data_IF_694293041505
#
_entry.id   IF_694293041505
#
_cell.length_a   1.000
_cell.length_b   1.000
_cell.length_c   1.000
_cell.angle_alpha   90.00
_cell.angle_beta   90.00
_cell.angle_gamma   90.00
#
_symmetry.space_group_name_H-M   'P 1'
#
loop_
_entity.id
_entity.type
_entity.pdbx_description
1 polymer ?
#
# COMPACT_ATOMS: atom_id res chain seq x y z
N UNK A 1 -3.78 20.86 10.65
CA UNK A 1 -4.04 21.46 13.00
C UNK A 1 -2.84 20.49 13.21
N UNK A 2 -2.12 21.46 13.82
CA UNK A 2 -0.85 20.48 14.97
C UNK A 2 -1.16 20.41 16.15
N UNK A 3 -1.17 19.13 17.07
CA UNK A 3 -1.39 18.92 17.86
C UNK A 3 -1.78 19.42 19.16
N UNK A 4 -0.74 21.07 19.17
CA UNK A 4 -0.73 22.04 19.87
C UNK A 4 -1.62 22.82 19.57
N UNK A 5 -2.40 23.06 18.66
CA UNK A 5 -3.10 23.64 18.32
C UNK A 5 -4.48 23.06 19.22
N UNK A 6 -4.79 22.29 18.63
CA UNK A 6 -5.94 21.21 19.49
C UNK A 6 -6.01 21.28 20.90
N UNK A 7 -4.43 21.43 21.59
CA UNK A 7 -4.61 21.22 23.45
C UNK A 7 -4.69 22.64 23.67
N UNK A 8 -4.53 23.89 23.14
CA UNK A 8 -4.74 24.82 23.13
C UNK A 8 -6.23 25.00 23.21
N UNK A 9 -6.86 24.90 22.28
CA UNK A 9 -8.05 25.63 22.18
C UNK A 9 -9.05 24.26 23.21
N UNK A 10 -8.64 23.04 23.66
CA UNK A 10 -9.02 22.25 24.60
C UNK A 10 -8.89 23.21 25.93
N UNK A 11 -7.68 23.73 26.39
CA UNK A 11 -7.69 23.97 27.32
C UNK A 11 -8.21 25.77 27.63
N UNK A 12 -8.23 26.05 26.58
CA UNK A 12 -8.95 27.71 26.20
C UNK A 12 -10.91 27.27 26.86
N UNK A 13 -11.15 26.44 26.06
CA UNK A 13 -12.70 25.92 26.38
C UNK A 13 -13.06 25.29 27.99
N UNK A 14 -12.05 24.54 27.97
CA UNK A 14 -11.95 24.05 29.74
C UNK A 14 -11.76 25.02 30.60
N UNK A 15 -11.00 25.90 30.56
CA UNK A 15 -10.85 27.32 31.37
C UNK A 15 -12.22 28.16 31.30
N UNK A 16 -12.72 28.21 30.40
CA UNK A 16 -13.80 29.07 30.07
C UNK A 16 -15.08 28.52 30.79
N UNK A 17 -15.24 27.19 30.43
CA UNK A 17 -16.21 26.49 31.08
C UNK A 17 -16.33 26.03 33.09
N UNK A 18 -14.87 26.08 33.51
CA UNK A 18 -14.61 25.97 34.96
C UNK A 18 -15.09 27.38 35.55
N UNK A 19 -14.87 28.67 35.04
CA UNK A 19 -14.76 30.15 35.42
C UNK A 19 -16.02 30.30 35.39
N UNK A 20 -16.94 29.45 34.48
CA UNK A 20 -19.00 29.92 34.65
C UNK A 20 -19.44 28.98 35.25
N UNK A 21 -19.08 27.86 35.22
CA UNK A 21 -19.48 26.72 35.84
C UNK A 21 -19.37 26.85 37.41
N UNK A 22 -18.07 27.21 37.75
CA UNK A 22 -17.80 27.32 39.32
C UNK A 22 -18.25 27.89 40.47
N UNK A 23 -18.66 29.21 39.76
CA UNK A 23 -19.58 30.21 40.98
C UNK A 23 -20.76 29.99 40.79
N UNK A 24 -21.36 29.15 39.74
CA UNK A 24 -23.14 28.45 40.01
C UNK A 24 -23.05 27.61 40.88
N UNK A 25 -21.97 26.36 40.34
CA UNK A 25 -22.02 25.54 41.26
C UNK A 25 -21.89 25.86 42.66
N UNK A 26 -21.01 26.85 43.13
CA UNK A 26 -20.66 26.81 44.57
C UNK A 26 -22.25 27.43 45.29
N UNK A 27 -23.55 28.60 44.51
CA UNK A 27 -24.30 28.66 45.11
C UNK A 27 -25.54 28.16 44.76
N UNK A 28 -25.48 27.04 44.06
CA UNK A 28 -26.57 25.88 43.49
C UNK A 28 -26.96 25.05 44.75
N UNK A 29 -28.24 24.47 45.03
CA UNK A 29 -28.78 23.59 46.01
C UNK A 29 -28.48 22.25 45.50
N UNK A 30 -28.27 21.63 45.38
CA UNK A 30 -27.53 19.85 45.75
C UNK A 30 -28.35 19.31 44.25
N UNK A 31 -29.77 19.64 44.32
CA UNK A 31 -31.05 18.86 43.15
C UNK A 31 -30.95 19.93 41.38
N UNK A 32 -30.08 21.30 42.11
CA UNK A 32 -30.50 22.07 40.74
C UNK A 32 -28.90 21.92 40.40
N UNK A 33 -27.71 21.72 40.86
CA UNK A 33 -26.33 21.09 39.98
C UNK A 33 -26.50 20.40 38.91
N UNK A 34 -27.35 19.09 38.84
CA UNK A 34 -27.26 18.23 37.74
C UNK A 34 -27.90 19.64 36.81
N UNK A 35 -28.99 20.00 36.91
CA UNK A 35 -29.83 20.19 35.87
C UNK A 35 -29.42 22.14 35.56
N UNK A 36 -27.97 22.69 36.08
CA UNK A 36 -27.46 23.40 35.66
C UNK A 36 -26.42 22.86 34.50
N UNK A 37 -25.33 21.87 35.12
CA UNK A 37 -24.12 21.29 34.16
C UNK A 37 -25.27 20.90 33.22
N UNK A 38 -26.15 20.14 33.10
CA UNK A 38 -26.79 19.44 31.57
C UNK A 38 -27.51 20.94 30.98
N UNK A 39 -28.31 21.53 31.66
CA UNK A 39 -28.64 23.14 30.36
C UNK A 39 -26.70 23.79 30.22
N UNK A 40 -25.61 23.51 30.78
CA UNK A 40 -24.53 23.95 30.27
C UNK A 40 -24.43 23.48 29.04
N UNK A 41 -23.92 22.40 29.21
CA UNK A 41 -23.67 21.14 28.16
C UNK A 41 -24.51 21.17 26.97
N UNK A 42 -25.63 21.13 27.29
CA UNK A 42 -26.94 21.53 25.76
C UNK A 42 -26.31 22.63 25.25
N UNK A 43 -26.62 23.65 25.92
CA UNK A 43 -26.46 25.14 25.28
C UNK A 43 -25.30 25.31 24.92
N UNK A 44 -24.05 24.87 25.24
CA UNK A 44 -22.52 25.08 24.48
C UNK A 44 -22.28 23.65 23.48
N UNK A 45 -23.15 22.78 23.32
CA UNK A 45 -23.27 21.96 22.14
C UNK A 45 -24.37 22.84 21.12
N UNK A 46 -25.70 23.29 22.02
CA UNK A 46 -26.53 23.35 20.69
C UNK A 46 -26.28 24.88 20.32
N UNK A 47 -25.15 25.48 20.42
CA UNK A 47 -24.88 27.25 20.43
C UNK A 47 -23.36 27.16 19.18
N UNK A 48 -22.27 26.02 19.57
CA UNK A 48 -21.03 25.50 19.05
C UNK A 48 -21.39 24.66 17.80
N UNK A 49 -22.05 23.24 18.38
CA UNK A 49 -22.53 22.68 17.07
C UNK A 49 -23.76 23.27 16.06
N UNK A 50 -25.20 24.23 16.74
CA UNK A 50 -25.41 24.96 15.66
C UNK A 50 -24.33 26.26 14.85
N UNK A 51 -23.99 26.50 15.16
CA UNK A 51 -22.67 27.62 15.02
C UNK A 51 -21.64 26.92 13.84
N UNK A 52 -21.56 26.15 14.21
CA UNK A 52 -20.53 25.23 13.28
C UNK A 52 -21.75 24.33 12.24
N UNK A 53 -22.29 24.29 12.35
CA UNK A 53 -23.18 23.12 11.11
C UNK A 53 -24.26 24.48 10.00
N UNK A 54 -24.06 25.54 10.97
CA UNK A 54 -24.39 26.86 10.17
C UNK A 54 -23.71 27.45 9.34
N UNK A 55 -22.61 27.67 9.68
CA UNK A 55 -21.27 29.05 9.67
C UNK A 55 -20.53 28.30 8.99
N UNK A 56 -19.90 26.75 9.77
CA UNK A 56 -19.06 25.64 9.26
C UNK A 56 -19.40 24.64 7.82
N UNK A 57 -18.94 25.27 6.79
CA UNK A 57 -19.64 24.43 5.61
C UNK A 57 -18.09 23.60 5.20
N UNK A 58 -18.68 22.27 5.95
CA UNK A 58 -17.71 21.28 5.86
C UNK A 58 -16.85 20.89 4.33
N UNK A 59 -17.87 20.92 3.53
CA UNK A 59 -18.23 20.57 2.06
C UNK A 59 -16.86 22.32 1.58
N UNK A 60 -16.90 23.28 1.98
CA UNK A 60 -15.90 23.97 2.04
C UNK A 60 -14.34 23.76 2.35
N UNK A 61 -14.55 23.42 3.75
CA UNK A 61 -13.31 22.88 4.27
C UNK A 61 -12.48 22.01 3.67
N UNK A 62 -13.10 20.84 3.08
CA UNK A 62 -12.88 19.61 2.68
C UNK A 62 -11.80 20.20 1.15
N UNK A 63 -12.65 21.23 0.28
CA UNK A 63 -12.46 21.88 -0.93
C UNK A 63 -11.51 22.96 -0.84
N UNK A 64 -11.26 23.60 0.62
CA UNK A 64 -10.10 24.62 0.87
C UNK A 64 -8.54 23.46 0.82
N UNK A 65 -8.79 22.15 1.65
CA UNK A 65 -7.74 21.70 1.84
C UNK A 65 -7.00 20.86 0.37
N UNK A 66 -8.33 20.24 -0.22
CA UNK A 66 -8.26 20.04 -1.14
C UNK A 66 -7.26 21.15 -2.50
N UNK A 67 -7.60 22.25 -2.55
CA UNK A 67 -7.35 23.79 -3.40
C UNK A 67 -5.75 24.40 -2.49
N UNK A 68 -5.42 24.07 -1.20
CA UNK A 68 -4.48 24.22 -0.63
C UNK A 68 -3.32 22.84 -0.98
N UNK A 69 -3.55 21.90 -1.12
CA UNK A 69 -2.79 21.05 -1.23
C UNK A 69 -2.09 21.13 -2.67
N UNK A 70 -3.05 21.37 -4.12
CA UNK A 70 -2.47 21.60 -4.76
C UNK A 70 -1.70 22.69 -5.50
N UNK A 71 -2.02 23.73 -4.43
CA UNK A 71 -0.89 25.13 -4.39
C UNK A 71 0.01 25.13 -4.01
N UNK A 72 0.08 23.93 -2.70
CA UNK A 72 1.38 23.90 -2.36
C UNK A 72 2.05 22.89 -3.30
N UNK A 73 1.69 21.97 -4.11
CA UNK A 73 2.57 20.89 -4.88
C UNK A 73 2.63 21.87 -5.74
N UNK A 74 1.77 22.86 -6.67
CA UNK A 74 2.51 23.73 -7.81
C UNK A 74 3.46 24.75 -7.23
N UNK A 75 3.40 25.70 -5.75
CA UNK A 75 4.78 26.17 -4.96
C UNK A 75 5.66 25.22 -4.93
N UNK A 76 5.70 23.99 -4.48
CA UNK A 76 6.77 23.15 -4.74
C UNK A 76 7.64 22.29 -6.13
N UNK A 77 6.92 22.57 -6.74
CA UNK A 77 7.45 22.43 -8.14
C UNK A 77 8.09 23.63 -8.50
N UNK A 78 7.55 24.58 -8.61
CA UNK A 78 7.99 25.99 -9.24
C UNK A 78 9.13 26.01 -8.21
N UNK A 79 9.59 26.01 -7.29
CA UNK A 79 10.68 25.83 -6.31
C UNK A 79 11.92 24.36 -6.72
N UNK A 80 11.60 23.66 -7.17
CA UNK A 80 12.22 22.64 -7.75
C UNK A 80 12.61 22.95 -8.88
N UNK A 81 12.04 23.78 -10.05
CA UNK A 81 12.06 23.93 -11.35
C UNK A 81 13.51 24.66 -10.78
N UNK A 82 13.42 26.02 -10.37
CA UNK A 82 14.41 27.03 -9.85
C UNK A 82 15.40 26.35 -9.42
N UNK A 83 15.76 25.66 -8.63
CA UNK A 83 16.54 24.78 -8.01
C UNK A 83 17.12 23.82 -9.13
N UNK A 84 16.85 23.46 -9.97
CA UNK A 84 17.36 22.18 -11.10
C UNK A 84 17.69 22.91 -12.24
N UNK A 85 17.07 24.59 -12.51
CA UNK A 85 18.02 25.47 -13.66
C UNK A 85 19.14 26.10 -12.89
N UNK A 86 19.23 26.12 -11.24
CA UNK A 86 20.89 26.70 -10.96
C UNK A 86 21.47 26.06 -10.35
N UNK A 87 20.87 24.34 -10.13
CA UNK A 87 22.36 23.53 -10.56
C UNK A 87 21.70 21.81 -11.35
N UNK A 88 21.77 22.39 -12.55
CA UNK A 88 21.95 21.06 -13.48
C UNK A 88 22.05 19.91 -13.36
N UNK A 89 23.11 19.55 -12.70
CA UNK A 89 23.74 18.12 -11.84
C UNK A 89 22.98 18.07 -10.88
N UNK A 90 22.33 18.24 -10.09
CA UNK A 90 21.31 17.99 -8.80
C UNK A 90 20.85 17.02 -8.83
N UNK A 91 21.23 15.44 -9.29
CA UNK A 91 20.33 14.50 -9.16
C UNK A 91 19.16 14.40 -8.01
N UNK A 92 19.28 14.68 -7.30
CA UNK A 92 18.78 14.94 -6.04
C UNK A 92 17.66 15.79 -6.52
N UNK A 93 17.37 16.75 -7.13
CA UNK A 93 16.75 18.35 -7.14
C UNK A 93 15.77 17.66 -8.72
N UNK A 94 16.24 16.89 -9.48
CA UNK A 94 15.62 16.07 -10.43
C UNK A 94 15.14 15.22 -10.16
N UNK A 95 15.03 14.37 -9.40
CA UNK A 95 14.20 13.19 -8.91
C UNK A 95 12.99 13.46 -7.84
N UNK A 96 13.33 14.97 -7.13
CA UNK A 96 12.46 15.29 -6.37
C UNK A 96 11.50 16.10 -7.49
N UNK A 97 12.06 16.64 -8.84
CA UNK A 97 10.85 17.34 -9.45
C UNK A 97 10.29 16.18 -10.14
N UNK A 98 10.85 15.23 -10.71
CA UNK A 98 10.14 14.02 -11.07
C UNK A 98 8.90 13.71 -10.58
N UNK A 99 9.20 12.93 -8.71
CA UNK A 99 8.34 12.72 -7.81
C UNK A 99 6.86 13.88 -7.91
N UNK A 100 7.26 15.17 -7.57
CA UNK A 100 6.91 16.26 -7.45
C UNK A 100 5.06 15.97 -8.63
N UNK A 101 6.29 16.32 -10.26
CA UNK A 101 4.91 15.64 -11.01
C UNK A 101 4.46 15.03 -12.02
N UNK A 102 4.87 14.15 -10.78
CA UNK A 102 3.90 12.42 -10.92
C UNK A 102 2.63 12.67 -9.68
N UNK A 103 3.11 13.11 -8.69
CA UNK A 103 1.83 13.25 -7.88
C UNK A 103 0.57 14.38 -8.28
N UNK A 104 1.55 15.48 -9.00
CA UNK A 104 0.54 16.28 -10.10
C UNK A 104 -0.22 15.61 -11.22
N UNK A 105 -0.39 14.66 -10.96
CA UNK A 105 -0.89 13.79 -12.47
C UNK A 105 -0.11 14.43 -13.83
N UNK A 106 1.26 15.34 -13.57
CA UNK A 106 1.69 15.54 -15.15
C UNK A 106 2.77 14.43 -15.16
N UNK A 107 2.17 13.02 -15.71
CA UNK A 107 3.26 12.45 -16.61
C UNK A 107 4.38 12.55 -17.48
N UNK A 108 4.09 13.64 -17.82
CA UNK A 108 5.05 13.99 -19.28
C UNK A 108 6.60 14.78 -18.71
N UNK A 109 5.85 15.78 -17.87
CA UNK A 109 7.42 16.40 -17.57
C UNK A 109 8.27 15.75 -16.08
N UNK A 110 7.07 15.09 -15.27
CA UNK A 110 7.87 13.35 -14.83
C UNK A 110 8.59 12.97 -15.67
N UNK A 111 8.39 12.21 -16.46
CA UNK A 111 9.45 12.06 -17.59
C UNK A 111 10.52 12.32 -17.92
N UNK A 112 10.35 13.94 -18.24
CA UNK A 112 11.45 14.41 -18.92
C UNK A 112 12.53 14.53 -17.39
N UNK A 113 12.20 15.16 -16.30
CA UNK A 113 13.08 14.98 -14.95
C UNK A 113 13.59 13.22 -14.55
N UNK A 114 12.81 12.67 -14.85
CA UNK A 114 13.43 11.29 -14.33
C UNK A 114 14.34 11.17 -15.34
N UNK A 115 14.11 10.95 -16.64
CA UNK A 115 15.15 11.00 -17.83
C UNK A 115 16.47 11.62 -17.59
N UNK A 116 16.67 13.07 -16.86
CA UNK A 116 17.47 13.77 -16.73
C UNK A 116 18.47 13.53 -15.39
N UNK A 117 17.42 12.51 -14.29
CA UNK A 117 17.98 12.31 -12.84
C UNK A 117 18.43 10.99 -13.80
N UNK A 118 18.17 10.17 -14.54
CA UNK A 118 18.44 8.83 -15.24
C UNK A 118 20.00 9.19 -15.81
N UNK A 119 20.19 10.05 -16.64
CA UNK A 119 21.55 10.53 -17.44
C UNK A 119 22.19 10.72 -16.99
N UNK A 120 22.08 11.51 -15.53
CA UNK A 120 22.97 11.84 -14.16
C UNK A 120 23.56 10.84 -13.17
N UNK A 121 23.03 9.38 -13.48
CA UNK A 121 23.22 8.37 -12.82
C UNK A 121 24.11 7.85 -13.03
N UNK A 122 23.73 7.19 -14.51
CA UNK A 122 24.17 6.96 -15.51
C UNK A 122 25.96 7.55 -15.43
N UNK A 123 26.07 8.46 -16.00
CA UNK A 123 27.26 9.42 -16.06
C UNK A 123 28.41 9.59 -15.20
N UNK A 124 27.09 9.27 -13.36
CA UNK A 124 27.91 8.88 -12.29
C UNK A 124 28.45 7.72 -12.03
N UNK A 125 27.80 6.59 -13.05
CA UNK A 125 28.28 5.30 -13.02
C UNK A 125 27.86 4.54 -11.83
N UNK A 126 26.49 5.23 -11.10
CA UNK A 126 25.55 4.64 -10.40
C UNK A 126 24.25 4.52 -10.45
N UNK A 127 23.90 3.35 -11.41
CA UNK A 127 22.83 2.74 -11.51
C UNK A 127 22.05 2.67 -10.13
N UNK A 128 20.80 3.30 -10.22
CA UNK A 128 19.77 3.13 -9.17
C UNK A 128 18.50 2.28 -9.58
N UNK A 129 18.24 1.24 -9.61
CA UNK A 129 16.64 0.21 -9.76
C UNK A 129 15.81 1.30 -9.52
N UNK A 130 15.76 1.94 -8.15
CA UNK A 130 14.36 2.62 -8.33
C UNK A 130 13.88 4.07 -9.18
N UNK A 131 15.50 4.48 -9.62
CA UNK A 131 15.60 5.49 -10.64
C UNK A 131 14.69 5.14 -11.52
N UNK A 132 14.91 4.17 -12.16
CA UNK A 132 14.94 3.22 -13.80
C UNK A 132 12.95 3.01 -13.62
N UNK A 133 12.76 2.74 -12.17
CA UNK A 133 11.73 2.15 -12.31
C UNK A 133 10.91 3.20 -11.83
N UNK A 134 10.85 4.14 -11.68
CA UNK A 134 10.49 5.50 -11.29
C UNK A 134 9.99 6.50 -12.53
N UNK A 135 11.42 6.36 -13.53
CA UNK A 135 11.03 6.82 -15.14
C UNK A 135 10.60 6.20 -15.97
N UNK A 136 10.07 4.68 -16.09
CA UNK A 136 9.08 3.87 -16.18
C UNK A 136 7.38 4.29 -16.05
N UNK A 137 7.48 4.17 -14.93
CA UNK A 137 5.98 4.75 -14.14
C UNK A 137 5.81 6.25 -14.71
N UNK A 138 6.98 6.98 -15.00
CA UNK A 138 5.97 8.26 -15.08
C UNK A 138 6.18 8.50 -17.01
N UNK A 139 6.83 7.88 -17.67
CA UNK A 139 6.20 7.33 -18.94
C UNK A 139 5.34 6.55 -19.47
N UNK A 140 5.00 5.66 -18.71
CA UNK A 140 3.51 4.44 -18.60
C UNK A 140 2.02 5.78 -18.38
N UNK A 141 2.76 6.37 -17.11
CA UNK A 141 1.49 7.60 -16.99
C UNK A 141 1.19 8.89 -18.02
N UNK A 142 2.55 8.98 -18.61
CA UNK A 142 2.30 10.20 -19.52
C UNK A 142 1.48 9.84 -20.76
N UNK A 143 1.52 8.01 -21.23
CA UNK A 143 1.02 7.65 -22.21
C UNK A 143 -0.11 6.66 -22.02
N UNK A 144 -0.61 6.31 -20.71
CA UNK A 144 -1.61 5.86 -20.48
C UNK A 144 -1.07 4.13 -20.61
N UNK A 145 0.47 3.72 -20.97
CA UNK A 145 0.37 2.55 -22.01
C UNK A 145 2.03 2.54 -21.22
N UNK A 146 2.56 1.14 -21.25
CA UNK A 146 4.06 0.92 -21.12
C UNK A 146 4.27 0.81 -22.78
N UNK A 147 4.84 2.09 -22.98
CA UNK A 147 6.15 2.59 -23.85
C UNK A 147 7.30 1.62 -24.19
N UNK A 148 7.74 1.11 -25.54
CA UNK A 148 9.06 0.59 -25.20
C UNK A 148 10.29 1.12 -24.67
N UNK A 149 10.10 2.42 -24.50
CA UNK A 149 11.26 3.14 -23.97
C UNK A 149 10.75 2.90 -21.93
N UNK A 150 9.85 2.67 -21.39
CA UNK A 150 9.09 2.61 -20.25
C UNK A 150 9.66 0.96 -19.69
N UNK A 151 9.63 -0.35 -21.15
CA UNK A 151 9.45 -1.51 -21.16
C UNK A 151 11.43 -1.71 -21.08
N UNK A 152 11.88 -0.95 -21.62
CA UNK A 152 13.58 -0.56 -21.61
C UNK A 152 14.03 -0.08 -20.20
N UNK A 153 13.06 0.67 -19.61
CA UNK A 153 13.60 1.01 -18.16
C UNK A 153 13.63 -0.22 -17.35
N UNK A 154 11.81 -0.67 -17.33
CA UNK A 154 11.79 -1.84 -16.73
C UNK A 154 12.22 -3.32 -16.28
N UNK A 155 13.17 -3.24 -17.88
CA UNK A 155 13.63 -4.18 -17.55
C UNK A 155 15.34 -3.48 -17.37
N UNK A 156 16.15 -2.91 -16.82
CA UNK A 156 16.97 -2.23 -16.34
C UNK A 156 16.84 -2.70 -14.48
N UNK A 157 15.63 -1.95 -14.50
CA UNK A 157 15.21 -2.14 -12.94
C UNK A 157 14.97 -3.27 -12.31
N UNK A 158 14.61 -4.69 -13.60
CA UNK A 158 14.97 -6.17 -13.18
C UNK A 158 15.94 -6.65 -13.13
N UNK A 159 16.90 -6.08 -14.23
CA UNK A 159 18.55 -6.45 -13.79
C UNK A 159 19.14 -6.18 -12.80
N UNK A 160 18.69 -5.19 -12.22
CA UNK A 160 19.22 -4.62 -10.73
C UNK A 160 18.39 -4.94 -9.53
N UNK A 161 17.35 -4.85 -9.16
CA UNK A 161 16.46 -5.54 -8.10
C UNK A 161 15.17 -6.26 -9.22
N UNK A 162 15.84 -7.76 -9.22
CA UNK A 162 15.09 -8.45 -9.79
C UNK A 162 13.15 -9.05 -9.05
N UNK A 163 12.80 -8.08 -8.20
CA UNK A 163 12.18 -8.24 -7.12
C UNK A 163 10.97 -6.67 -6.91
N UNK A 164 11.29 -6.08 -7.80
CA UNK A 164 10.64 -4.67 -8.02
C UNK A 164 9.52 -5.08 -8.58
N UNK A 165 8.33 -4.37 -7.56
CA UNK A 165 6.66 -4.48 -8.01
C UNK A 165 6.44 -3.95 -9.45
N UNK A 166 6.67 -2.61 -9.03
CA UNK A 166 6.49 -1.65 -10.39
C UNK A 166 6.63 -2.11 -11.58
N UNK A 167 8.12 -2.37 -11.88
CA UNK A 167 9.11 -3.28 -13.13
C UNK A 167 8.03 -4.41 -13.83
N UNK A 168 8.20 -5.20 -12.73
CA UNK A 168 6.92 -7.07 -13.13
C UNK A 168 5.38 -6.33 -13.04
N UNK A 169 4.77 -5.21 -12.85
CA UNK A 169 3.72 -5.07 -12.89
C UNK A 169 3.27 -4.72 -14.10
N UNK A 170 4.13 -3.50 -14.31
CA UNK A 170 3.95 -2.50 -16.01
C UNK A 170 4.75 -3.93 -17.25
N UNK A 171 5.81 -4.28 -16.71
CA UNK A 171 6.01 -5.18 -17.70
C UNK A 171 5.15 -6.57 -17.91
N UNK A 172 4.18 -7.09 -17.41
CA UNK A 172 3.21 -7.71 -17.22
C UNK A 172 1.83 -6.97 -18.23
N UNK A 173 1.86 -5.63 -17.70
CA UNK A 173 0.86 -5.00 -18.89
C UNK A 173 1.33 -4.97 -20.57
N UNK A 174 2.80 -4.75 -20.57
CA UNK A 174 3.37 -4.87 -21.85
C UNK A 174 3.22 -5.98 -22.57
N UNK A 175 3.54 -7.12 -21.71
CA UNK A 175 3.13 -8.32 -22.56
C UNK A 175 1.50 -9.00 -22.81
N UNK A 176 0.93 -8.84 -21.93
CA UNK A 176 -0.86 -8.27 -22.45
C UNK A 176 -0.82 -7.74 -23.87
N UNK A 177 -0.26 -6.29 -23.85
CA UNK A 177 -0.33 -5.32 -24.96
C UNK A 177 -0.19 -5.85 -25.94
N UNK A 178 0.75 -6.60 -25.98
CA UNK A 178 1.45 -7.78 -27.23
C UNK A 178 1.02 -8.72 -27.25
N UNK A 179 -0.12 -8.71 -27.04
CA UNK A 179 -0.70 -10.58 -26.76
C UNK A 179 -0.05 -11.86 -26.45
N UNK A 180 1.06 -11.03 -25.16
CA UNK A 180 1.90 -12.67 -24.83
C UNK A 180 1.39 -12.92 -23.33
N UNK A 181 0.14 -13.27 -23.39
CA UNK A 181 -0.38 -13.32 -22.35
C UNK A 181 0.13 -14.55 -21.15
N UNK A 182 0.94 -15.53 -21.58
CA UNK A 182 1.70 -16.45 -20.58
C UNK A 182 2.16 -15.69 -20.18
N UNK A 183 3.45 -14.69 -20.82
CA UNK A 183 4.71 -14.17 -20.01
C UNK A 183 3.64 -13.08 -19.24
N UNK A 184 2.87 -12.04 -19.22
CA UNK A 184 2.40 -11.74 -18.22
C UNK A 184 1.53 -12.26 -17.02
N UNK A 185 0.54 -13.51 -17.35
CA UNK A 185 0.69 -14.27 -16.57
C UNK A 185 1.37 -14.85 -15.48
N UNK A 186 2.80 -15.69 -15.89
CA UNK A 186 3.88 -16.35 -15.47
C UNK A 186 4.36 -15.09 -14.36
N UNK A 187 5.01 -13.58 -15.22
CA UNK A 187 5.24 -12.00 -14.03
C UNK A 187 4.68 -11.88 -13.17
N UNK A 188 2.92 -11.50 -13.00
CA UNK A 188 1.88 -11.22 -11.69
C UNK A 188 2.01 -12.37 -11.46
N UNK A 189 2.00 -13.76 -11.42
CA UNK A 189 1.76 -14.63 -10.45
C UNK A 189 3.25 -14.61 -9.90
N UNK A 190 4.50 -14.68 -9.82
CA UNK A 190 5.56 -14.21 -9.14
C UNK A 190 5.31 -12.68 -8.19
N UNK A 191 4.85 -12.08 -9.12
CA UNK A 191 4.17 -10.90 -8.10
C UNK A 191 3.68 -11.13 -7.03
N UNK A 192 2.70 -11.72 -7.43
CA UNK A 192 1.93 -11.72 -6.37
C UNK A 192 2.47 -12.47 -5.10
N UNK A 193 3.30 -13.99 -5.01
CA UNK A 193 3.88 -14.83 -4.66
C UNK A 193 4.54 -14.15 -3.19
N UNK A 194 4.96 -13.38 -4.08
CA UNK A 194 6.01 -12.70 -3.40
C UNK A 194 5.68 -11.09 -2.52
N UNK A 195 4.01 -11.19 -2.64
CA UNK A 195 2.81 -9.82 -2.14
C UNK A 195 2.88 -10.37 -0.54
N UNK A 196 3.12 -9.27 -0.12
CA UNK A 196 2.51 -9.58 1.95
C UNK A 196 0.64 -10.15 1.31
N UNK A 197 0.56 -11.22 2.00
CA UNK A 197 -0.95 -11.22 2.26
C UNK A 197 -2.23 -10.16 2.52
N UNK A 198 -1.92 -9.35 2.95
CA UNK A 198 -2.68 -7.72 3.01
C UNK A 198 -2.17 -6.91 2.16
N UNK A 199 -1.74 -6.90 1.15
CA UNK A 199 -1.50 -6.03 0.10
C UNK A 199 -2.48 -5.46 -0.42
N UNK A 200 -2.98 -4.20 -0.66
CA UNK A 200 -4.22 -3.60 -0.80
C UNK A 200 -4.41 -4.30 -2.73
N UNK A 201 -3.25 -4.28 -3.25
CA UNK A 201 -3.41 -4.19 -4.93
C UNK A 201 -3.55 -5.93 -5.07
N UNK A 202 -3.39 -6.85 -4.42
CA UNK A 202 -3.25 -8.32 -4.17
C UNK A 202 -4.08 -8.98 -4.43
N UNK A 203 -5.57 -8.63 -3.94
CA UNK A 203 -6.22 -9.29 -5.06
C UNK A 203 -6.87 -8.77 -6.16
N UNK A 204 -6.93 -7.50 -6.41
CA UNK A 204 -7.44 -7.13 -7.99
C UNK A 204 -6.07 -7.78 -9.16
N UNK A 205 -5.21 -8.05 -8.40
CA UNK A 205 -3.96 -8.50 -9.61
C UNK A 205 -4.56 -10.07 -9.79
N UNK A 206 -4.29 -11.20 -8.51
CA UNK A 206 -5.09 -12.05 -8.97
C UNK A 206 -6.62 -12.00 -9.74
N UNK A 207 -7.64 -11.64 -9.90
CA UNK A 207 -9.02 -11.36 -10.56
C UNK A 207 -8.15 -11.28 -11.99
N UNK A 208 -7.22 -10.25 -12.21
CA UNK A 208 -6.89 -9.71 -13.59
C UNK A 208 -6.00 -11.11 -13.80
N UNK A 209 -5.04 -11.86 -13.45
CA UNK A 209 -4.56 -13.05 -14.16
C UNK A 209 -5.66 -14.06 -14.22
N UNK A 210 -6.48 -14.23 -13.32
CA UNK A 210 -7.61 -15.04 -13.72
C UNK A 210 -8.82 -14.57 -14.94
N UNK A 211 -9.05 -13.49 -15.24
CA UNK A 211 -9.30 -12.94 -16.20
C UNK A 211 -8.42 -13.73 -17.42
N UNK A 212 -7.48 -12.52 -17.74
CA UNK A 212 -6.46 -13.11 -18.73
C UNK A 212 -6.60 -14.64 -19.13
N UNK A 213 -6.22 -15.42 -18.18
CA UNK A 213 -6.32 -17.04 -17.79
C UNK A 213 -7.18 -17.59 -19.00
N UNK A 214 -8.55 -17.20 -18.38
CA UNK A 214 -9.62 -17.60 -19.19
C UNK A 214 -9.99 -17.02 -20.33
N UNK A 215 -9.71 -15.52 -21.12
CA UNK A 215 -9.74 -15.22 -22.31
C UNK A 215 -8.39 -15.68 -22.91
N UNK A 216 -7.38 -16.10 -22.46
CA UNK A 216 -5.99 -16.68 -23.62
C UNK A 216 -6.47 -18.52 -24.17
N UNK A 217 -7.61 -18.97 -23.48
CA UNK A 217 -7.87 -20.58 -23.66
C UNK A 217 -6.67 -21.25 -23.17
N UNK A 218 -5.81 -20.37 -22.29
CA UNK A 218 -4.92 -20.85 -21.41
C UNK A 218 -5.02 -21.92 -20.18
N UNK A 219 -4.72 -23.48 -20.62
CA UNK A 219 -5.52 -24.05 -19.50
C UNK A 219 -5.16 -23.82 -18.49
N UNK A 220 -6.48 -23.71 -16.94
CA UNK A 220 -6.30 -23.23 -16.15
C UNK A 220 -5.12 -23.88 -15.26
N UNK A 221 -4.56 -22.94 -14.48
CA UNK A 221 -2.99 -23.08 -13.41
C UNK A 221 -3.54 -24.67 -13.11
N UNK A 222 -2.38 -25.48 -13.56
CA UNK A 222 -2.14 -27.08 -12.70
C UNK A 222 -1.96 -26.90 -11.76
N UNK A 223 -2.78 -26.60 -10.92
CA UNK A 223 -2.65 -25.97 -9.09
C UNK A 223 -2.14 -27.40 -7.97
N UNK A 224 -2.41 -29.19 -8.58
CA UNK A 224 -1.33 -29.86 -8.45
C UNK A 224 0.22 -29.68 -8.83
N UNK A 225 0.40 -28.98 -9.83
CA UNK A 225 1.92 -28.99 -10.24
C UNK A 225 2.54 -27.99 -9.49
N UNK A 226 1.64 -26.48 -8.82
CA UNK A 226 1.56 -25.27 -8.08
C UNK A 226 1.97 -25.97 -6.46
N UNK A 227 1.64 -26.68 -6.21
CA UNK A 227 1.22 -27.21 -4.65
C UNK A 227 2.54 -27.91 -4.81
N UNK A 228 3.01 -29.24 -5.71
CA UNK A 228 4.02 -30.22 -5.55
C UNK A 228 5.61 -28.99 -5.70
N UNK A 229 5.06 -27.90 -6.40
CA UNK A 229 6.16 -26.77 -6.43
C UNK A 229 6.17 -25.96 -5.24
N UNK A 230 5.02 -26.27 -4.20
CA UNK A 230 5.47 -25.41 -2.76
C UNK A 230 6.04 -26.63 -1.97
N UNK A 231 5.59 -27.77 -2.10
CA UNK A 231 6.27 -28.48 -1.10
C UNK A 231 7.70 -28.87 -1.03
N UNK A 232 8.20 -29.60 -2.77
CA UNK A 232 9.78 -28.88 -3.25
C UNK A 232 10.07 -28.36 -2.08
N UNK A 233 9.56 -27.00 -2.55
CA UNK A 233 10.99 -25.56 -1.59
C UNK A 233 10.84 -25.93 -0.36
N UNK A 234 9.61 -25.98 0.55
CA UNK A 234 9.58 -25.82 2.17
C UNK A 234 10.42 -27.45 2.34
N UNK A 235 10.78 -28.52 1.27
CA UNK A 235 11.95 -29.52 2.13
C UNK A 235 13.11 -28.80 1.93
N UNK A 236 13.06 -28.11 1.41
CA UNK A 236 14.55 -27.36 1.12
C UNK A 236 14.71 -26.09 1.72
N UNK A 237 13.64 -25.61 2.23
CA UNK A 237 13.47 -24.34 3.32
C UNK A 237 12.47 -25.01 4.13
N UNK A 238 12.92 -25.69 5.04
CA UNK A 238 12.08 -26.07 6.53
C UNK A 238 11.06 -25.03 7.35
N UNK A 239 11.91 -24.11 7.80
CA UNK A 239 11.88 -22.93 8.89
C UNK A 239 10.47 -22.20 8.30
N UNK A 240 10.42 -21.81 7.00
CA UNK A 240 8.67 -21.20 6.51
C UNK A 240 7.55 -22.14 7.30
N UNK A 241 7.29 -21.43 8.18
CA UNK A 241 5.91 -22.54 8.80
C UNK A 241 4.78 -21.69 8.53
N UNK A 242 4.94 -20.76 7.78
CA UNK A 242 3.69 -19.99 6.89
C UNK A 242 3.28 -20.53 5.51
N UNK A 243 4.32 -20.97 4.88
CA UNK A 243 4.74 -21.46 3.62
C UNK A 243 4.08 -23.55 4.28
N UNK A 244 4.40 -23.84 5.06
CA UNK A 244 3.72 -25.34 5.45
C UNK A 244 2.37 -25.25 5.55
N UNK A 245 1.52 -24.08 6.33
CA UNK A 245 -0.39 -23.98 6.67
C UNK A 245 -0.73 -23.71 5.41
N UNK A 246 0.33 -22.91 4.31
CA UNK A 246 -0.20 -23.31 2.90
C UNK A 246 -0.37 -24.13 2.20
N UNK A 247 0.45 -25.49 2.00
CA UNK A 247 0.64 -26.43 1.91
C UNK A 247 -0.33 -27.50 2.40
N UNK A 248 -0.51 -27.28 3.67
CA UNK A 248 -1.64 -28.34 4.21
C UNK A 248 -2.90 -27.93 3.94
N UNK A 249 -3.50 -26.57 3.96
CA UNK A 249 -4.47 -25.81 3.26
C UNK A 249 -5.06 -26.10 1.71
N UNK A 250 -3.33 -26.26 1.07
CA UNK A 250 -4.04 -26.55 -0.34
C UNK A 250 -4.34 -27.79 -0.80
N UNK A 251 -3.48 -28.87 -0.12
CA UNK A 251 -4.06 -29.66 -0.33
C UNK A 251 -5.30 -30.54 0.29
N UNK A 252 -5.78 -29.98 1.15
CA UNK A 252 -6.93 -29.98 2.32
C UNK A 252 -8.16 -29.34 0.97
N UNK A 253 -7.87 -28.45 0.64
CA UNK A 253 -9.30 -27.40 -0.50
C UNK A 253 -8.86 -28.62 -1.92
N UNK A 254 -7.86 -29.18 -2.31
CA UNK A 254 -7.53 -29.47 -3.47
C UNK A 254 -8.20 -31.41 -2.89
N UNK A 255 -8.81 -31.73 -1.76
CA UNK A 255 -9.43 -33.14 -1.36
C UNK A 255 -8.66 -34.20 -1.18
N UNK A 256 -7.44 -34.00 -1.13
CA UNK A 256 -5.96 -34.74 -0.62
C UNK A 256 -5.76 -34.96 0.39
N UNK A 257 -6.85 -35.22 1.50
CA UNK A 257 -6.59 -35.24 2.92
C UNK A 257 -5.29 -35.93 3.37
N UNK A 258 -5.01 -36.68 2.68
CA UNK A 258 -3.80 -37.74 2.88
C UNK A 258 -2.61 -36.70 2.35
N UNK A 259 -2.32 -36.34 1.30
CA UNK A 259 -1.26 -35.43 1.70
C UNK A 259 -0.95 -34.25 2.38
N UNK A 260 -2.54 -33.56 2.71
CA UNK A 260 -2.34 -32.55 3.94
C UNK A 260 -1.68 -33.10 5.11
N UNK A 261 -2.17 -34.38 5.59
CA UNK A 261 -1.62 -35.36 6.63
C UNK A 261 -0.02 -34.94 6.34
N UNK A 262 0.74 -36.06 5.30
CA UNK A 262 1.62 -35.79 5.07
C UNK A 262 2.30 -34.39 5.58
N UNK A 263 1.90 -33.70 4.37
CA UNK A 263 2.85 -32.17 4.84
C UNK A 263 2.53 -31.71 6.11
N UNK A 264 1.56 -32.24 7.30
CA UNK A 264 1.64 -31.50 8.34
C UNK A 264 2.31 -31.92 8.96
N UNK A 265 2.88 -33.68 8.95
CA UNK A 265 3.81 -34.26 9.75
C UNK A 265 5.02 -33.86 9.08
N UNK A 266 5.17 -33.62 7.88
CA UNK A 266 6.38 -33.03 6.88
C UNK A 266 7.37 -31.28 8.13
N UNK A 267 5.77 -30.66 8.22
CA UNK A 267 5.56 -29.35 8.84
C UNK A 267 5.71 -29.42 10.43
N UNK A 268 5.21 -30.59 10.63
CA UNK A 268 5.45 -30.67 12.80
C UNK A 268 7.32 -31.06 12.61
N UNK A 269 7.74 -31.69 11.86
CA UNK A 269 9.02 -32.53 11.94
C UNK A 269 10.42 -30.99 11.93
N UNK A 270 9.76 -30.49 10.86
CA UNK A 270 10.92 -28.91 10.57
C UNK A 270 10.80 -28.17 11.50
N UNK A 271 9.68 -28.15 12.58
CA UNK A 271 9.53 -27.34 13.42
C UNK A 271 9.43 -27.67 14.97
N UNK A 272 9.76 -28.76 14.91
CA UNK A 272 10.08 -29.72 16.40
C UNK A 272 10.43 -29.09 17.29
N UNK A 273 11.39 -27.99 17.20
CA UNK A 273 12.36 -27.08 18.62
C UNK A 273 11.25 -25.64 18.95
N UNK A 274 10.30 -25.59 17.94
CA UNK A 274 9.36 -24.65 18.74
C UNK A 274 8.02 -24.40 18.51
N UNK A 275 7.96 -24.51 20.41
CA UNK A 275 6.48 -24.76 20.47
C UNK A 275 5.62 -24.53 20.35
N UNK A 276 5.61 -22.90 19.49
CA UNK A 276 4.81 -21.60 19.24
C UNK A 276 3.80 -22.43 17.75
N UNK A 277 4.99 -22.55 17.28
CA UNK A 277 5.12 -23.11 15.83
C UNK A 277 4.07 -24.68 15.85
N UNK A 278 4.24 -26.03 16.72
CA UNK A 278 3.58 -26.98 17.08
C UNK A 278 2.43 -26.33 17.55
N UNK A 279 1.95 -25.35 18.13
CA UNK A 279 1.09 -25.30 18.83
C UNK A 279 0.01 -24.61 17.61
N UNK A 280 -0.12 -23.73 16.65
CA UNK A 280 -0.51 -23.58 15.78
C UNK A 280 -0.27 -24.28 14.58
N UNK A 281 0.42 -25.33 14.22
CA UNK A 281 -0.18 -26.37 13.53
C UNK A 281 -0.70 -27.35 13.85
N UNK A 282 -0.92 -27.42 15.31
CA UNK A 282 -1.61 -28.12 15.51
C UNK A 282 -2.94 -27.77 15.79
N UNK A 283 -3.58 -26.59 16.16
CA UNK A 283 -5.08 -25.33 15.92
C UNK A 283 -5.68 -25.98 14.55
N UNK A 284 -4.34 -25.68 13.67
CA UNK A 284 -4.68 -25.81 11.83
C UNK A 284 -5.40 -26.85 11.43
N UNK A 285 -4.76 -28.01 12.48
CA UNK A 285 -5.25 -29.46 11.63
C UNK A 285 -6.31 -29.75 12.53
N UNK A 286 -6.63 -29.24 13.96
CA UNK A 286 -8.57 -29.23 14.32
C UNK A 286 -8.93 -28.72 13.58
N UNK A 287 -8.70 -27.50 13.20
CA UNK A 287 -9.67 -26.36 12.02
C UNK A 287 -9.99 -27.40 10.93
N UNK A 288 -9.27 -27.77 10.45
CA UNK A 288 -9.38 -28.27 8.97
C UNK A 288 -9.84 -30.07 8.90
N UNK A 289 -10.23 -30.40 10.43
CA UNK A 289 -9.72 -32.29 10.88
C UNK A 289 -9.58 -32.99 10.20
N UNK A 290 -8.28 -32.48 10.34
CA UNK A 290 -7.09 -33.45 9.77
C UNK A 290 -6.86 -34.62 10.82
N UNK A 291 -7.21 -34.17 11.98
CA UNK A 291 -6.73 -34.68 13.27
C UNK A 291 -7.90 -35.91 13.61
N UNK A 292 -7.84 -36.87 13.83
CA UNK A 292 -8.77 -37.76 14.42
C UNK A 292 -8.76 -38.08 15.96
#
# INVERSE_FOLDING_TARGET
>A
MSLAVILIFTLITAAALAFVVWPLWLRSQPRGRLLLVAATIVLFLGIGGGTYLILGRPALAVRSLEGANTRDLNGLIALLVKRVHAAPDDLRGWVFLGKAYLSAGDGEDSAKAFARAVALAEKAKRPDPNLYSAYGEALAHATGTVPPEAQAAFVKTLALNPKDQAARYYLGMAFVAHGENAKAIAMWRSLVADAPPNAPWRQDLVDRIAALTASSGAAPPDIGAMVAGLDARLKQNPDDLAGWQRLVRAYHVLGDDAKARAALADARAAVAKNADALAALSAEAKELKLEN
#
